data_IF_757959673394
#
_entry.id   IF_757959673394
#
_cell.length_a   1.000
_cell.length_b   1.000
_cell.length_c   1.000
_cell.angle_alpha   90.00
_cell.angle_beta   90.00
_cell.angle_gamma   90.00
#
_symmetry.space_group_name_H-M   'P 1'
#
loop_
_entity.id
_entity.type
_entity.pdbx_description
1 polymer ?
#
# COMPACT_ATOMS: atom_id res chain seq x y z
N UNK A 1 -21.73 -40.22 73.47
CA UNK A 1 -22.91 -39.68 73.91
C UNK A 1 -23.43 -38.78 72.81
N UNK A 2 -24.45 -38.63 71.54
CA UNK A 2 -25.09 -37.86 70.77
C UNK A 2 -24.70 -37.52 69.82
N UNK A 3 -24.99 -37.58 68.57
CA UNK A 3 -26.18 -37.41 68.00
C UNK A 3 -25.86 -36.25 66.90
N UNK A 4 -25.71 -36.18 65.66
CA UNK A 4 -26.70 -35.63 64.54
C UNK A 4 -27.34 -34.63 64.75
N UNK A 5 -27.05 -33.66 63.63
CA UNK A 5 -28.22 -32.74 63.38
C UNK A 5 -27.59 -32.31 62.16
N UNK A 6 -28.16 -32.54 60.62
CA UNK A 6 -28.66 -31.53 59.89
C UNK A 6 -28.15 -30.39 59.15
N UNK A 7 -28.08 -30.71 57.84
CA UNK A 7 -28.85 -29.32 56.45
C UNK A 7 -27.65 -28.33 56.43
N UNK A 8 -27.72 -28.08 55.07
CA UNK A 8 -27.57 -27.16 54.28
C UNK A 8 -26.86 -25.89 54.36
N UNK A 9 -26.67 -25.76 52.65
CA UNK A 9 -25.70 -24.35 52.38
C UNK A 9 -24.47 -24.35 51.60
N UNK A 10 -24.03 -24.33 50.97
CA UNK A 10 -23.23 -23.30 50.07
C UNK A 10 -21.25 -23.41 50.44
N UNK A 11 -20.68 -23.38 49.16
CA UNK A 11 -19.31 -23.27 48.95
C UNK A 11 -18.42 -24.28 49.00
N UNK A 12 -17.91 -25.27 47.90
CA UNK A 12 -16.55 -25.94 47.85
C UNK A 12 -16.35 -25.53 46.48
N UNK A 13 -15.36 -24.42 46.28
CA UNK A 13 -13.85 -25.17 46.33
C UNK A 13 -13.71 -25.11 45.23
N UNK A 14 -12.82 -24.22 44.40
CA UNK A 14 -11.61 -25.09 43.55
C UNK A 14 -10.66 -26.13 43.86
N UNK A 15 -10.74 -26.78 43.03
CA UNK A 15 -8.91 -27.43 42.61
C UNK A 15 -9.06 -28.84 42.81
N UNK A 16 -8.76 -29.43 41.53
CA UNK A 16 -7.77 -30.72 41.30
C UNK A 16 -7.88 -32.07 41.83
N UNK A 17 -8.35 -33.13 40.93
CA UNK A 17 -7.60 -34.18 40.81
C UNK A 17 -7.99 -35.28 39.70
N UNK A 18 -7.34 -35.62 38.49
CA UNK A 18 -7.64 -37.06 38.17
C UNK A 18 -9.19 -37.48 37.58
N UNK A 19 -9.22 -38.56 36.62
CA UNK A 19 -7.94 -39.02 35.37
C UNK A 19 -8.94 -39.57 34.84
N UNK A 20 -8.69 -40.56 33.73
CA UNK A 20 -9.26 -41.28 32.84
C UNK A 20 -10.46 -40.97 31.86
N UNK A 21 -9.81 -41.39 30.17
CA UNK A 21 -10.89 -42.18 29.60
C UNK A 21 -12.32 -42.38 29.07
N UNK A 22 -12.83 -42.00 28.26
CA UNK A 22 -12.79 -43.15 26.94
C UNK A 22 -13.99 -41.69 25.72
N UNK A 23 -13.83 -41.83 24.64
CA UNK A 23 -14.39 -42.36 23.20
C UNK A 23 -15.95 -41.38 23.35
N UNK A 24 -15.50 -40.84 21.23
CA UNK A 24 -16.80 -40.85 20.40
C UNK A 24 -17.93 -39.95 20.31
N UNK A 25 -18.14 -38.82 19.29
CA UNK A 25 -18.52 -38.66 18.72
C UNK A 25 -19.25 -37.73 18.67
N UNK A 26 -19.64 -36.54 18.31
CA UNK A 26 -20.46 -36.10 17.52
C UNK A 26 -20.05 -34.92 16.32
N UNK A 27 -20.13 -35.32 14.75
CA UNK A 27 -20.23 -34.58 14.24
C UNK A 27 -21.43 -33.23 14.32
N UNK A 28 -20.85 -32.05 14.18
CA UNK A 28 -22.31 -31.02 13.71
C UNK A 28 -21.35 -29.55 13.24
N UNK A 29 -21.37 -29.14 12.23
CA UNK A 29 -21.46 -28.14 11.31
C UNK A 29 -21.39 -26.80 11.82
N UNK A 30 -19.96 -26.39 11.74
CA UNK A 30 -19.65 -25.19 12.09
C UNK A 30 -18.65 -25.16 10.45
N UNK A 31 -19.28 -24.84 9.41
CA UNK A 31 -18.94 -23.72 8.41
C UNK A 31 -19.03 -22.34 8.75
N UNK A 32 -17.70 -21.80 9.54
CA UNK A 32 -18.05 -20.56 9.39
C UNK A 32 -16.13 -20.14 8.43
N UNK A 33 -16.69 -19.64 7.64
CA UNK A 33 -15.94 -19.01 6.49
C UNK A 33 -14.74 -18.47 7.22
N UNK A 34 -13.70 -19.09 7.08
CA UNK A 34 -12.26 -18.72 6.73
C UNK A 34 -12.09 -18.07 5.57
N UNK A 35 -12.63 -16.91 5.90
CA UNK A 35 -12.04 -15.73 4.58
C UNK A 35 -10.84 -15.86 4.44
N UNK A 36 -10.38 -16.59 3.59
CA UNK A 36 -8.75 -16.46 2.88
C UNK A 36 -8.73 -15.23 2.12
N UNK A 37 -8.68 -13.84 3.51
CA UNK A 37 -7.98 -12.85 2.31
C UNK A 37 -6.55 -12.93 2.89
N UNK A 38 -5.71 -13.59 2.19
CA UNK A 38 -4.57 -13.62 1.29
C UNK A 38 -4.54 -12.10 0.60
N UNK A 39 -3.41 -10.97 0.74
CA UNK A 39 -3.33 -9.56 0.73
C UNK A 39 -3.01 -9.60 -0.99
N UNK A 40 -3.39 -10.68 -1.71
CA UNK A 40 -3.32 -10.45 -3.30
C UNK A 40 -4.76 -11.12 -4.05
N UNK A 41 -4.92 -10.00 -4.36
CA UNK A 41 -6.52 -10.07 -5.88
C UNK A 41 -7.46 -8.95 -4.92
N UNK A 42 -7.48 -7.95 -4.64
CA UNK A 42 -8.22 -6.80 -5.33
C UNK A 42 -7.57 -6.25 -6.37
N UNK A 43 -6.75 -6.91 -7.49
CA UNK A 43 -5.88 -6.48 -8.17
C UNK A 43 -6.85 -6.22 -9.61
N UNK A 44 -7.52 -7.22 -9.88
CA UNK A 44 -8.74 -6.92 -10.84
C UNK A 44 -9.23 -5.75 -11.32
N UNK A 45 -9.94 -4.74 -10.29
CA UNK A 45 -10.48 -3.78 -10.43
C UNK A 45 -9.85 -2.72 -10.65
N UNK A 46 -8.50 -2.66 -10.21
CA UNK A 46 -7.64 -1.18 -10.99
C UNK A 46 -6.84 -1.68 -12.32
N UNK A 47 -6.67 -3.12 -12.78
CA UNK A 47 -6.24 -3.47 -13.72
C UNK A 47 -7.60 -3.14 -15.10
N UNK A 48 -8.63 -3.10 -14.65
CA UNK A 48 -9.81 -2.87 -15.09
C UNK A 48 -9.66 -2.10 -15.61
N UNK A 49 -9.82 -0.79 -14.79
CA UNK A 49 -9.85 0.67 -14.90
C UNK A 49 -8.65 0.65 -16.01
N UNK A 50 -7.12 0.25 -15.98
CA UNK A 50 -6.28 0.55 -16.88
C UNK A 50 -6.61 -0.03 -18.43
N UNK A 51 -6.89 -1.35 -18.36
CA UNK A 51 -7.28 -1.48 -19.65
C UNK A 51 -8.53 -1.28 -20.43
N UNK A 52 -8.97 -0.65 -19.70
CA UNK A 52 -10.07 0.42 -20.28
C UNK A 52 -9.97 1.60 -20.97
N UNK A 53 -8.52 2.47 -20.13
CA UNK A 53 -8.36 3.34 -20.55
C UNK A 53 -7.20 3.49 -21.93
N UNK A 54 -6.51 2.10 -21.86
CA UNK A 54 -6.12 1.36 -23.05
C UNK A 54 -6.82 1.13 -24.32
N UNK A 55 -8.17 1.09 -24.10
CA UNK A 55 -9.12 0.98 -25.62
C UNK A 55 -9.74 2.28 -25.40
N UNK A 56 -9.93 3.05 -24.84
CA UNK A 56 -10.26 4.96 -24.94
C UNK A 56 -9.33 4.98 -26.15
N UNK A 57 -8.02 5.43 -25.39
CA UNK A 57 -6.54 5.57 -26.43
C UNK A 57 -6.20 5.14 -27.81
N UNK A 58 -6.57 4.08 -28.03
CA UNK A 58 -6.40 3.09 -29.10
C UNK A 58 -8.09 3.46 -29.97
N UNK A 59 -9.09 3.71 -29.44
CA UNK A 59 -9.84 4.66 -30.35
C UNK A 59 -9.49 5.93 -30.80
N UNK A 60 -9.70 6.53 -29.77
CA UNK A 60 -9.04 7.95 -29.98
C UNK A 60 -7.97 8.16 -31.09
N UNK A 61 -6.79 7.26 -31.31
CA UNK A 61 -5.86 6.94 -32.27
C UNK A 61 -6.45 6.44 -33.56
N UNK A 62 -7.54 5.56 -33.73
CA UNK A 62 -8.33 5.49 -34.93
C UNK A 62 -9.12 6.26 -35.63
N UNK A 63 -9.96 7.12 -34.50
CA UNK A 63 -10.41 8.33 -35.27
C UNK A 63 -9.79 8.81 -35.92
N UNK A 64 -8.04 9.51 -35.26
CA UNK A 64 -7.05 10.86 -35.65
C UNK A 64 -6.83 10.08 -36.84
N UNK A 65 -6.39 8.82 -37.37
CA UNK A 65 -5.95 8.62 -38.24
C UNK A 65 -3.91 7.80 -37.84
N UNK A 66 -3.86 8.22 -36.66
CA UNK A 66 -2.41 7.72 -36.11
C UNK A 66 -2.07 6.41 -35.67
N UNK A 67 -3.14 5.38 -36.26
CA UNK A 67 -2.62 4.03 -36.33
C UNK A 67 -3.95 3.39 -37.32
N UNK A 68 -3.59 2.75 -38.22
CA UNK A 68 -3.97 1.80 -39.42
C UNK A 68 -5.45 1.03 -38.67
N UNK A 69 -6.94 1.52 -38.82
CA UNK A 69 -8.08 0.98 -38.19
C UNK A 69 -7.89 -0.73 -37.79
N UNK A 70 -7.23 -1.66 -38.86
CA UNK A 70 -7.21 -2.73 -38.39
C UNK A 70 -6.02 -2.86 -37.50
N UNK A 71 -5.24 -2.70 -37.39
CA UNK A 71 -3.87 -2.79 -36.17
C UNK A 71 -5.05 -2.40 -34.57
N UNK A 72 -4.92 -0.72 -34.76
CA UNK A 72 -5.85 -0.60 -33.75
C UNK A 72 -6.94 -1.92 -33.27
N UNK A 73 -8.16 -2.14 -33.92
CA UNK A 73 -8.97 -3.05 -33.82
C UNK A 73 -8.62 -4.26 -33.29
N UNK A 74 -7.11 -4.95 -33.94
CA UNK A 74 -5.86 -5.77 -33.47
C UNK A 74 -5.95 -5.57 -31.75
N UNK A 75 -5.48 -4.60 -31.39
CA UNK A 75 -4.94 -4.63 -30.24
C UNK A 75 -6.23 -4.34 -29.60
N UNK A 76 -7.46 -3.55 -29.54
CA UNK A 76 -8.37 -3.74 -28.67
C UNK A 76 -8.84 -4.92 -28.37
N UNK A 77 -9.20 -5.86 -29.02
CA UNK A 77 -9.11 -7.17 -29.57
C UNK A 77 -8.69 -8.14 -28.50
N UNK A 78 -7.39 -8.16 -28.20
CA UNK A 78 -6.44 -8.25 -27.14
C UNK A 78 -6.86 -8.01 -26.10
N UNK A 79 -7.09 -6.48 -25.95
CA UNK A 79 -7.88 -5.99 -24.23
C UNK A 79 -8.67 -7.04 -24.01
N UNK A 80 -9.26 -6.37 -24.72
CA UNK A 80 -10.71 -7.30 -24.41
C UNK A 80 -10.45 -8.86 -23.98
N UNK A 81 -9.98 -9.32 -24.70
CA UNK A 81 -9.44 -11.11 -23.75
C UNK A 81 -8.98 -10.86 -22.88
N UNK A 82 -8.24 -9.51 -22.49
CA UNK A 82 -7.38 -9.76 -21.07
C UNK A 82 -8.56 -9.48 -20.19
N UNK A 83 -9.41 -8.51 -20.25
CA UNK A 83 -10.22 -8.14 -19.70
C UNK A 83 -11.29 -9.23 -19.31
N UNK A 84 -11.79 -10.23 -20.31
CA UNK A 84 -12.75 -11.49 -19.82
C UNK A 84 -12.02 -12.68 -18.89
N UNK A 85 -10.88 -12.98 -19.22
CA UNK A 85 -9.73 -13.77 -18.47
C UNK A 85 -9.33 -12.93 -17.06
N UNK A 86 -9.08 -11.62 -16.72
CA UNK A 86 -8.51 -11.19 -15.37
C UNK A 86 -9.05 -12.02 -14.29
N UNK A 87 -10.54 -12.49 -14.37
CA UNK A 87 -11.22 -12.91 -12.91
C UNK A 87 -10.57 -14.32 -12.79
N UNK A 88 -10.54 -15.00 -13.79
CA UNK A 88 -10.47 -16.24 -14.16
C UNK A 88 -8.69 -17.21 -14.18
N UNK A 89 -7.99 -16.20 -14.44
CA UNK A 89 -6.19 -16.17 -14.50
C UNK A 89 -5.71 -15.93 -13.50
N UNK A 90 -4.93 -16.34 -13.13
CA UNK A 90 -3.31 -15.88 -11.59
C UNK A 90 -2.56 -14.44 -12.34
N UNK A 91 -2.38 -14.05 -11.93
CA UNK A 91 -1.51 -12.49 -12.45
C UNK A 91 -0.26 -13.07 -13.20
N UNK A 92 0.24 -13.96 -13.02
CA UNK A 92 1.22 -14.54 -14.06
C UNK A 92 1.06 -14.18 -15.33
N UNK A 93 -0.55 -15.22 -15.62
CA UNK A 93 -1.26 -15.28 -17.24
C UNK A 93 -1.45 -14.08 -17.49
N UNK A 94 -1.79 -13.37 -16.40
CA UNK A 94 -2.40 -11.95 -17.22
C UNK A 94 -1.16 -11.45 -17.71
N UNK A 95 0.05 -11.22 -16.92
CA UNK A 95 1.43 -10.58 -16.93
C UNK A 95 1.48 -10.84 -18.41
N UNK A 96 1.66 -12.41 -19.01
CA UNK A 96 2.03 -13.01 -20.12
C UNK A 96 1.17 -12.20 -21.19
N UNK A 97 0.00 -12.27 -21.33
CA UNK A 97 -0.67 -11.86 -21.98
C UNK A 97 -0.23 -9.92 -22.52
N UNK A 98 -0.44 -9.16 -20.78
CA UNK A 98 0.01 -8.06 -21.11
C UNK A 98 1.61 -7.79 -22.31
N UNK A 99 2.73 -9.24 -21.55
CA UNK A 99 3.85 -9.13 -22.62
C UNK A 99 3.83 -9.45 -23.83
N UNK A 100 2.78 -9.86 -24.30
CA UNK A 100 2.58 -10.16 -25.70
C UNK A 100 1.48 -9.24 -26.39
N UNK A 101 0.74 -7.97 -25.85
CA UNK A 101 0.14 -7.35 -25.92
C UNK A 101 1.20 -5.43 -26.24
N UNK A 102 1.88 -6.01 -25.30
CA UNK A 102 3.68 -4.70 -25.19
C UNK A 102 4.67 -5.22 -26.44
N UNK A 103 4.50 -6.61 -26.96
CA UNK A 103 5.65 -6.88 -27.89
C UNK A 103 4.60 -6.76 -29.29
N UNK A 104 3.16 -6.43 -29.91
CA UNK A 104 2.71 -6.51 -30.39
C UNK A 104 2.40 -4.32 -31.19
N UNK A 105 2.64 -4.19 -29.46
CA UNK A 105 2.84 -2.68 -30.15
C UNK A 105 4.29 -2.32 -30.31
N UNK A 106 5.08 -3.07 -30.00
CA UNK A 106 6.83 -2.78 -30.19
C UNK A 106 6.98 -3.08 -31.91
N UNK A 107 5.97 -4.38 -32.58
CA UNK A 107 6.17 -4.43 -33.69
C UNK A 107 5.68 -3.25 -34.56
N UNK A 108 4.24 -2.86 -34.22
CA UNK A 108 3.43 -2.04 -35.03
C UNK A 108 4.40 -0.68 -35.31
N UNK A 109 5.45 -0.23 -34.18
CA UNK A 109 6.50 1.12 -33.72
C UNK A 109 7.36 0.53 -35.02
N UNK A 110 7.55 -0.73 -34.83
CA UNK A 110 8.88 -0.79 -35.98
C UNK A 110 8.56 -0.77 -37.38
N UNK A 111 7.18 -0.78 -37.54
CA UNK A 111 7.00 -1.14 -39.41
C UNK A 111 6.57 0.23 -39.44
N UNK A 112 6.21 0.98 -38.83
CA UNK A 112 5.61 2.76 -38.83
C UNK A 112 3.81 2.24 -39.08
N UNK A 113 3.57 1.04 -38.44
CA UNK A 113 1.83 1.31 -38.57
C UNK A 113 1.17 1.65 -37.51
N UNK A 114 1.56 2.24 -36.25
CA UNK A 114 1.59 3.36 -35.75
C UNK A 114 2.53 4.65 -35.25
N UNK A 115 2.18 5.61 -35.15
CA UNK A 115 3.29 7.12 -34.95
C UNK A 115 3.89 6.50 -33.83
N UNK A 116 5.30 7.23 -33.70
CA UNK A 116 6.16 6.81 -32.37
C UNK A 116 5.66 7.15 -31.43
N UNK A 117 5.09 8.30 -31.39
CA UNK A 117 4.56 8.71 -29.84
C UNK A 117 4.08 8.46 -29.13
N UNK A 118 2.95 7.88 -30.31
CA UNK A 118 1.27 7.59 -29.54
C UNK A 118 1.82 5.73 -28.80
N UNK A 119 2.74 5.24 -30.39
CA UNK A 119 3.33 3.91 -29.74
C UNK A 119 3.93 3.83 -28.31
N UNK A 120 4.58 4.54 -27.99
CA UNK A 120 5.49 5.28 -26.71
C UNK A 120 4.45 5.34 -25.71
N UNK A 121 3.25 6.04 -25.79
CA UNK A 121 2.60 6.48 -25.21
C UNK A 121 1.54 4.88 -24.26
N UNK A 122 1.24 4.16 -25.64
CA UNK A 122 0.51 2.99 -25.03
C UNK A 122 1.28 1.90 -24.42
N UNK A 123 2.37 1.83 -25.01
CA UNK A 123 3.96 0.58 -24.68
C UNK A 123 3.62 1.19 -23.12
N UNK A 124 4.08 2.48 -22.80
CA UNK A 124 4.44 2.92 -20.83
C UNK A 124 2.77 2.74 -20.16
N UNK A 125 1.63 2.61 -20.76
CA UNK A 125 0.50 2.17 -20.31
C UNK A 125 0.58 0.81 -20.08
N UNK A 126 1.06 0.15 -21.21
CA UNK A 126 0.90 -1.25 -20.96
C UNK A 126 1.99 -2.04 -19.59
N UNK A 127 3.28 -1.08 -19.84
CA UNK A 127 4.09 -0.82 -18.74
C UNK A 127 3.71 -0.76 -17.36
N UNK A 128 2.56 -0.12 -17.05
CA UNK A 128 2.11 0.64 -15.78
C UNK A 128 1.27 -0.51 -15.55
N UNK A 129 0.48 -0.97 -16.61
CA UNK A 129 -0.23 -2.72 -16.52
C UNK A 129 0.71 -3.26 -15.65
N UNK A 130 1.65 -3.76 -16.08
CA UNK A 130 2.51 -4.99 -15.96
C UNK A 130 2.99 -4.93 -14.54
N UNK A 131 3.16 -3.41 -14.61
CA UNK A 131 4.23 -3.39 -12.89
C UNK A 131 2.56 -3.61 -11.72
N UNK A 132 1.17 -2.84 -12.12
CA UNK A 132 0.47 -2.99 -10.71
C UNK A 132 0.27 -4.53 -10.69
N UNK A 133 0.48 -5.38 -12.05
CA UNK A 133 -0.11 -6.87 -11.54
C UNK A 133 1.93 -7.35 -10.83
N UNK A 134 3.08 -6.97 -11.19
CA UNK A 134 3.57 -6.99 -9.96
C UNK A 134 3.79 -6.57 -8.82
N UNK A 135 3.06 -5.72 -8.29
CA UNK A 135 2.74 -5.40 -7.54
C UNK A 135 3.77 -4.04 -6.83
N UNK A 136 4.16 -3.32 -8.18
CA UNK A 136 5.44 -2.75 -8.66
C UNK A 136 5.44 -0.72 -9.08
N UNK A 137 5.50 -0.08 -8.83
CA UNK A 137 5.32 1.24 -9.43
C UNK A 137 6.56 1.81 -9.87
N UNK A 138 6.68 2.34 -10.99
CA UNK A 138 8.23 2.77 -11.12
C UNK A 138 7.84 4.29 -11.49
N UNK A 139 8.38 5.51 -10.60
CA UNK A 139 8.50 6.62 -10.75
C UNK A 139 9.40 7.33 -12.14
N UNK A 140 8.16 8.11 -13.28
CA UNK A 140 9.07 8.06 -14.18
C UNK A 140 10.03 9.11 -14.05
N UNK A 141 9.90 9.62 -13.27
CA UNK A 141 10.82 11.10 -12.68
C UNK A 141 12.35 10.72 -12.34
N UNK A 142 12.75 9.79 -11.91
CA UNK A 142 13.94 9.45 -11.23
C UNK A 142 14.11 7.87 -11.49
N UNK A 143 12.98 7.06 -11.99
CA UNK A 143 13.17 5.58 -12.12
C UNK A 143 13.30 4.57 -10.66
N UNK A 144 13.00 5.10 -10.11
CA UNK A 144 12.86 4.42 -8.26
C UNK A 144 11.64 3.77 -8.00
N UNK A 145 11.98 2.34 -7.82
CA UNK A 145 10.94 1.27 -7.72
C UNK A 145 10.71 1.53 -6.90
N UNK A 146 9.14 0.97 -6.20
CA UNK A 146 8.00 0.98 -5.21
C UNK A 146 7.37 -0.14 -5.25
N UNK A 147 7.20 -0.79 -4.15
CA UNK A 147 6.03 -1.45 -4.06
C UNK A 147 4.59 -1.05 -3.76
N UNK A 148 3.69 -1.37 -4.41
CA UNK A 148 2.12 -1.38 -4.52
C UNK A 148 1.03 -2.15 -3.39
N UNK A 149 0.91 -1.59 -2.17
CA UNK A 149 -0.09 -2.59 -1.60
C UNK A 149 -1.48 -1.90 -1.54
N UNK A 150 -2.31 -2.69 -1.67
CA UNK A 150 -4.22 -2.33 -1.12
C UNK A 150 -4.18 -2.81 0.24
N UNK A 151 -5.48 -1.47 0.77
CA UNK A 151 -5.49 -1.75 2.27
C UNK A 151 -6.76 -1.00 2.14
N UNK A 152 -7.69 -1.99 2.23
CA UNK A 152 -9.23 -1.75 2.55
C UNK A 152 -9.36 -1.66 1.03
N UNK A 153 -9.77 -0.19 0.30
CA UNK A 153 -10.38 0.54 -1.16
C UNK A 153 -8.90 1.36 -1.02
N UNK A 154 -7.97 1.31 -0.55
CA UNK A 154 -6.83 2.65 -0.96
C UNK A 154 -5.57 1.91 -1.25
N UNK A 155 -4.82 2.04 -2.56
CA UNK A 155 -3.46 2.04 -2.83
C UNK A 155 -2.67 2.83 -2.46
N UNK A 156 -1.33 1.89 -2.09
CA UNK A 156 -0.47 3.07 -1.02
C UNK A 156 1.20 2.74 -2.18
N UNK A 157 2.02 3.35 -1.77
CA UNK A 157 2.98 2.58 -2.03
C UNK A 157 3.77 2.31 -0.75
N UNK A 158 4.06 1.08 -1.00
CA UNK A 158 4.94 0.42 0.69
C UNK A 158 5.87 0.73 1.07
N UNK A 159 6.92 1.52 0.35
CA UNK A 159 7.79 1.94 0.52
C UNK A 159 7.97 3.92 0.90
N UNK A 160 8.43 4.21 1.68
CA UNK A 160 8.34 5.78 1.73
C UNK A 160 8.84 6.83 0.41
N UNK A 161 8.57 7.49 -0.32
CA UNK A 161 8.45 8.23 -1.97
C UNK A 161 9.99 8.83 -1.01
N UNK A 162 11.23 8.74 -2.04
CA UNK A 162 12.40 9.22 -2.13
C UNK A 162 13.26 10.00 -2.95
N UNK A 163 12.09 10.27 -4.47
CA UNK A 163 12.10 11.44 -4.99
C UNK A 163 12.72 12.37 -4.60
N UNK A 164 13.92 13.27 -5.11
CA UNK A 164 14.11 14.23 -4.87
C UNK A 164 13.92 15.52 -5.36
N UNK A 165 12.55 15.87 -4.54
CA UNK A 165 12.05 17.26 -5.13
C UNK A 165 12.92 18.62 -5.64
N UNK A 166 13.77 18.67 -4.35
CA UNK A 166 14.71 19.83 -4.01
C UNK A 166 15.60 19.58 -3.53
N UNK A 167 16.28 20.91 -2.81
CA UNK A 167 17.70 21.44 -1.96
C UNK A 167 16.80 20.95 -0.29
N UNK A 168 15.95 21.41 0.32
CA UNK A 168 15.37 21.66 1.30
C UNK A 168 14.47 19.62 1.61
N UNK A 169 14.68 18.69 0.49
CA UNK A 169 14.69 17.50 0.83
C UNK A 169 15.99 17.09 1.43
N UNK A 170 15.53 15.56 2.31
CA UNK A 170 17.37 15.25 2.69
C UNK A 170 17.27 13.83 2.83
N UNK A 171 18.52 13.38 2.99
CA UNK A 171 18.67 11.73 3.62
C UNK A 171 18.53 11.89 5.22
N UNK A 172 17.97 10.80 5.98
CA UNK A 172 18.02 10.36 7.27
C UNK A 172 19.67 10.62 8.00
N UNK A 173 19.34 11.38 8.58
CA UNK A 173 21.22 11.27 9.44
C UNK A 173 22.24 12.26 8.40
N UNK A 174 21.38 12.50 7.51
CA UNK A 174 22.28 13.44 6.17
C UNK A 174 23.06 11.95 5.90
N UNK A 175 22.56 10.82 6.15
CA UNK A 175 23.23 9.72 5.15
C UNK A 175 22.50 9.34 3.69
N UNK A 176 22.77 9.36 2.52
CA UNK A 176 22.45 9.41 1.45
C UNK A 176 22.16 7.74 1.38
N UNK A 177 23.07 7.01 1.82
CA UNK A 177 23.02 4.99 2.28
C UNK A 177 22.01 4.55 2.72
N UNK A 178 20.98 5.29 3.66
CA UNK A 178 19.75 5.02 4.15
C UNK A 178 18.57 5.31 3.32
N UNK A 179 18.97 6.32 2.32
CA UNK A 179 17.60 6.97 1.05
C UNK A 179 17.17 5.48 0.21
N UNK A 180 17.69 4.72 0.16
CA UNK A 180 16.98 3.58 -0.56
C UNK A 180 16.25 2.87 0.32
N UNK A 181 16.37 2.80 1.51
CA UNK A 181 15.88 1.68 2.90
C UNK A 181 14.60 2.76 2.99
N UNK A 182 15.20 3.89 3.19
CA UNK A 182 14.05 4.52 4.45
C UNK A 182 12.97 5.87 3.59
N UNK A 183 13.19 6.46 2.40
CA UNK A 183 13.23 7.21 2.03
C UNK A 183 13.94 8.84 2.03
N UNK A 184 13.16 9.72 1.83
CA UNK A 184 13.61 11.02 2.30
C UNK A 184 13.01 11.68 3.18
N UNK A 185 13.34 12.79 4.07
CA UNK A 185 12.62 13.43 4.74
C UNK A 185 12.49 14.95 4.35
N UNK A 186 11.40 15.05 4.00
CA UNK A 186 10.70 16.58 3.50
C UNK A 186 10.21 17.37 4.49
N UNK A 187 10.23 18.74 4.09
CA UNK A 187 9.46 19.93 5.11
C UNK A 187 7.90 19.18 4.39
N UNK A 188 6.95 20.22 4.59
CA UNK A 188 5.67 19.90 4.67
C UNK A 188 5.70 20.65 3.23
N UNK A 189 6.07 21.44 2.11
CA UNK A 189 6.22 22.10 0.96
C UNK A 189 7.08 21.00 0.06
N UNK A 190 8.34 20.32 0.23
CA UNK A 190 8.60 19.97 -0.81
C UNK A 190 7.41 18.04 -0.20
N UNK A 191 7.17 18.12 0.87
CA UNK A 191 6.41 16.48 0.59
C UNK A 191 5.05 16.75 -0.01
N UNK A 192 4.20 17.90 -0.48
CA UNK A 192 3.30 18.03 -1.58
C UNK A 192 3.61 18.14 -2.91
N UNK A 193 4.75 18.09 -3.27
CA UNK A 193 5.42 17.96 -4.82
C UNK A 193 6.15 16.91 -5.07
N UNK A 194 6.37 15.58 -3.45
CA UNK A 194 7.25 14.24 -3.46
C UNK A 194 6.51 13.23 -4.36
N UNK A 195 4.96 13.24 -4.30
CA UNK A 195 4.49 12.19 -5.00
C UNK A 195 3.86 12.26 -6.42
N UNK A 196 4.44 11.35 -7.34
CA UNK A 196 3.88 11.50 -8.81
C UNK A 196 2.95 11.63 -9.61
N UNK A 197 2.45 12.32 -10.86
CA UNK A 197 1.42 12.00 -11.15
C UNK A 197 0.76 10.66 -10.94
N UNK A 198 -0.52 10.82 -10.73
CA UNK A 198 -1.60 9.87 -10.46
C UNK A 198 -1.62 9.76 -9.22
N UNK A 199 -0.27 9.76 -8.61
CA UNK A 199 -0.45 9.79 -6.81
C UNK A 199 -0.25 11.03 -5.91
N UNK A 200 -0.36 11.01 -4.59
CA UNK A 200 -0.70 12.41 -4.15
C UNK A 200 -0.53 11.94 -2.23
N UNK A 201 0.36 13.10 -1.33
CA UNK A 201 0.16 13.10 -0.31
C UNK A 201 -0.87 12.82 0.32
N UNK A 202 -0.99 12.08 1.35
CA UNK A 202 -2.30 11.74 1.61
C UNK A 202 -2.92 12.68 2.81
N UNK A 203 -4.25 12.81 2.49
CA UNK A 203 -4.70 13.52 3.29
C UNK A 203 -4.83 13.41 4.91
N UNK A 204 -5.66 13.79 5.85
CA UNK A 204 -5.68 13.44 7.33
C UNK A 204 -6.83 12.26 6.97
N UNK A 205 -8.12 12.88 6.19
CA UNK A 205 -9.40 11.62 5.90
C UNK A 205 -8.99 10.57 5.23
N UNK A 206 -7.77 10.42 4.55
CA UNK A 206 -6.84 9.36 4.28
C UNK A 206 -6.48 8.16 4.71
N UNK A 207 -5.77 9.09 5.96
CA UNK A 207 -5.20 8.51 7.08
C UNK A 207 -6.21 7.55 7.65
N UNK A 208 -7.39 8.34 8.17
CA UNK A 208 -8.47 7.87 9.07
C UNK A 208 -9.03 6.66 8.57
N UNK A 209 -10.00 6.50 7.11
CA UNK A 209 -9.79 5.41 7.01
C UNK A 209 -9.07 4.50 6.34
N UNK A 210 -7.31 4.34 6.20
CA UNK A 210 -6.75 3.89 6.47
C UNK A 210 -6.48 3.34 7.97
N UNK A 211 -6.75 3.68 9.16
CA UNK A 211 -6.66 3.52 10.39
C UNK A 211 -7.87 2.48 10.60
N UNK A 212 -9.49 3.23 10.07
CA UNK A 212 -10.43 2.62 10.78
C UNK A 212 -10.91 1.08 10.12
N UNK A 213 -10.13 1.00 8.72
CA UNK A 213 -10.04 -0.38 8.23
C UNK A 213 -9.27 -1.15 8.87
N UNK A 214 -7.74 -0.73 9.30
CA UNK A 214 -7.35 -1.65 10.60
C UNK A 214 -7.91 -2.16 11.41
N UNK A 215 -9.18 -1.48 12.25
CA UNK A 215 -9.78 -1.63 13.26
C UNK A 215 -9.65 -0.62 14.15
N UNK A 216 -8.97 0.60 13.60
CA UNK A 216 -8.94 1.95 14.75
C UNK A 216 -7.76 2.19 14.97
N UNK A 217 -7.76 3.23 14.79
CA UNK A 217 -5.89 4.20 15.05
C UNK A 217 -5.25 3.26 16.47
N UNK A 218 -5.70 3.38 17.44
CA UNK A 218 -5.08 2.38 18.67
C UNK A 218 -4.25 0.90 18.10
N UNK A 219 -4.42 0.38 17.17
CA UNK A 219 -4.22 -0.51 17.01
C UNK A 219 -3.15 -0.97 15.42
N UNK A 220 -3.49 0.08 14.34
CA UNK A 220 -3.19 0.32 13.27
C UNK A 220 -1.81 0.70 13.04
N UNK A 221 -1.14 1.31 13.93
CA UNK A 221 0.33 1.30 13.84
C UNK A 221 0.88 0.02 13.85
N UNK A 222 0.41 -0.93 14.79
CA UNK A 222 1.16 -2.26 15.13
C UNK A 222 0.93 -3.57 13.99
N UNK A 223 -0.03 -3.24 13.25
CA UNK A 223 -0.43 -3.79 11.88
C UNK A 223 0.24 -3.19 10.63
N UNK A 224 1.02 -1.95 10.79
CA UNK A 224 1.64 -1.98 9.52
C UNK A 224 3.35 -1.31 10.08
N UNK A 225 3.85 -1.73 10.95
CA UNK A 225 5.28 -1.34 11.10
C UNK A 225 5.57 -2.83 10.94
N UNK A 226 6.65 -2.49 10.21
CA UNK A 226 7.78 -3.83 9.94
C UNK A 226 8.13 -4.74 10.99
N UNK A 227 8.32 -5.98 10.84
CA UNK A 227 8.62 -7.21 11.76
C UNK A 227 9.76 -7.15 11.96
N UNK A 228 10.72 -6.16 11.55
CA UNK A 228 11.77 -6.23 12.48
C UNK A 228 12.78 -4.99 12.38
N UNK A 229 13.58 -4.37 12.83
CA UNK A 229 14.32 -3.07 13.01
C UNK A 229 13.53 -1.79 13.84
N UNK A 230 12.57 -2.20 14.86
CA UNK A 230 12.15 -1.54 15.73
C UNK A 230 13.09 -1.86 16.78
N UNK A 231 13.56 -0.71 17.77
CA UNK A 231 13.80 -0.85 19.26
C UNK A 231 13.36 -1.61 20.07
N UNK A 232 14.04 -1.94 20.70
CA UNK A 232 13.94 -3.32 21.84
C UNK A 232 12.28 -4.22 21.32
N UNK A 233 13.31 -4.78 20.07
CA UNK A 233 12.03 -5.42 19.46
C UNK A 233 10.71 -5.31 19.53
N UNK A 234 10.00 -3.94 19.55
CA UNK A 234 8.80 -3.29 19.39
C UNK A 234 8.49 -3.20 17.93
N UNK A 235 8.45 -4.37 16.90
CA UNK A 235 8.20 -4.51 15.94
C UNK A 235 6.92 -4.88 15.56
N UNK A 236 6.45 -4.59 14.43
CA UNK A 236 4.99 -5.03 14.22
C UNK A 236 4.73 -6.37 13.48
N UNK A 237 3.49 -6.68 12.74
CA UNK A 237 3.31 -8.10 12.05
C UNK A 237 3.31 -7.51 10.45
N UNK A 238 3.48 -6.23 9.75
CA UNK A 238 2.91 -5.89 8.77
C UNK A 238 2.23 -6.71 7.97
N UNK A 239 0.96 -6.63 8.28
CA UNK A 239 -0.25 -7.81 7.80
C UNK A 239 -0.68 -7.68 6.16
N UNK A 240 -0.53 -6.70 5.85
CA UNK A 240 -0.53 -5.87 4.37
C UNK A 240 0.58 -5.50 3.73
N UNK A 241 1.47 -5.50 4.07
CA UNK A 241 3.18 -5.24 3.27
C UNK A 241 2.70 -3.91 3.21
N UNK A 242 2.52 -2.88 4.65
CA UNK A 242 2.82 -1.52 4.53
C UNK A 242 3.84 -1.21 4.80
N UNK A 243 4.84 -1.87 5.10
CA UNK A 243 6.27 -2.07 5.62
C UNK A 243 6.47 -0.65 6.28
N UNK A 244 6.02 0.02 7.22
CA UNK A 244 6.16 0.88 8.11
C UNK A 244 7.80 1.22 9.27
N UNK A 245 8.51 1.97 8.44
CA UNK A 245 9.97 1.62 9.09
C UNK A 245 10.10 2.74 10.03
N UNK A 246 10.94 2.49 10.99
CA UNK A 246 11.70 3.31 12.69
C UNK A 246 12.38 4.49 11.94
N UNK A 247 12.35 5.17 10.59
CA UNK A 247 13.21 6.04 9.87
C UNK A 247 13.41 7.54 10.85
N UNK A 248 12.92 7.44 11.98
CA UNK A 248 12.70 8.80 12.81
C UNK A 248 12.12 9.94 12.31
N UNK A 249 12.89 11.14 12.00
CA UNK A 249 12.38 12.76 11.99
C UNK A 249 13.70 13.51 12.02
N UNK A 250 13.58 14.37 11.51
CA UNK A 250 14.42 16.04 11.57
C UNK A 250 13.28 16.57 12.01
N UNK A 251 14.27 17.71 13.67
CA UNK A 251 13.69 19.04 13.66
C UNK A 251 14.63 19.97 13.23
N UNK A 252 14.66 20.68 12.32
CA UNK A 252 15.35 21.72 11.83
C UNK A 252 16.20 21.43 11.45
N UNK A 253 17.29 21.13 11.71
CA UNK A 253 18.69 20.20 11.66
C UNK A 253 19.19 18.88 12.22
N UNK A 254 18.26 18.93 13.27
CA UNK A 254 18.51 17.47 14.45
C UNK A 254 18.10 16.53 14.28
N UNK A 255 18.45 15.72 13.33
CA UNK A 255 17.84 14.37 13.38
C UNK A 255 17.59 13.50 14.73
N UNK A 256 16.87 12.80 14.94
CA UNK A 256 16.28 12.13 16.33
C UNK A 256 15.27 10.73 15.37
N UNK A 257 15.33 10.33 17.27
CA UNK A 257 14.20 8.82 17.12
C UNK A 257 14.59 7.97 16.24
N UNK A 258 15.69 7.67 15.33
CA UNK A 258 16.05 6.55 14.57
C UNK A 258 15.83 5.15 14.95
N UNK A 259 15.43 3.80 14.69
CA UNK A 259 14.79 2.84 14.87
C UNK A 259 13.40 2.76 16.05
N UNK A 260 13.29 4.27 16.72
CA UNK A 260 12.18 4.21 17.50
C UNK A 260 11.06 4.53 17.31
N UNK A 261 10.73 5.54 16.00
CA UNK A 261 9.48 6.38 15.51
C UNK A 261 9.64 6.21 14.21
N UNK A 262 8.20 6.25 13.66
CA UNK A 262 7.94 6.48 12.44
C UNK A 262 7.32 7.94 12.27
N UNK A 263 7.53 8.89 11.59
CA UNK A 263 6.68 9.76 10.98
C UNK A 263 6.28 10.21 9.56
N UNK A 264 5.10 10.44 9.09
CA UNK A 264 4.50 10.73 8.12
C UNK A 264 3.76 12.07 7.73
N UNK A 265 4.18 12.06 6.94
CA UNK A 265 3.19 13.87 6.52
C UNK A 265 1.63 13.28 5.80
N UNK A 266 0.81 14.14 6.64
CA UNK A 266 -0.74 13.98 5.82
C UNK A 266 -0.38 15.96 5.23
N UNK A 267 -1.03 15.56 3.93
CA UNK A 267 -1.17 17.05 2.98
C UNK A 267 -2.26 17.99 3.97
N UNK A 268 -2.83 18.28 4.86
CA UNK A 268 -3.77 18.83 5.49
C UNK A 268 -3.22 19.45 6.25
N UNK A 269 -3.44 20.68 6.14
CA UNK A 269 -3.37 21.60 7.14
C UNK A 269 -3.87 21.66 8.40
N UNK A 270 -3.58 22.49 9.50
CA UNK A 270 -4.35 22.65 10.92
C UNK A 270 -5.54 24.12 10.09
N UNK A 271 -6.74 23.47 11.17
CA UNK A 271 -7.68 24.56 10.87
C UNK A 271 -7.22 26.19 11.28
N UNK A 272 -6.48 25.65 13.03
CA UNK A 272 -6.07 26.83 14.37
C UNK A 272 -4.88 27.48 13.96
N UNK A 273 -3.99 26.53 13.13
CA UNK A 273 -2.33 27.23 12.45
C UNK A 273 -2.91 27.30 11.02
N UNK A 274 -2.21 28.12 10.14
CA UNK A 274 -1.18 27.68 8.89
C UNK A 274 0.00 27.60 8.50
N UNK A 275 0.86 28.14 9.92
CA UNK A 275 1.86 27.11 9.67
C UNK A 275 2.22 25.81 10.06
N UNK A 276 1.09 24.98 10.62
CA UNK A 276 1.33 23.91 10.95
C UNK A 276 0.19 22.68 10.18
N UNK A 277 0.78 21.70 10.49
CA UNK A 277 0.52 20.36 9.33
C UNK A 277 0.05 19.46 10.03
N UNK A 278 -0.96 18.35 9.64
CA UNK A 278 -1.17 17.68 9.98
C UNK A 278 0.04 15.93 9.78
N UNK A 279 0.47 15.13 10.82
CA UNK A 279 0.97 14.32 10.45
C UNK A 279 0.60 12.76 11.47
N UNK A 280 0.93 11.65 10.98
CA UNK A 280 0.65 10.38 11.98
C UNK A 280 1.90 10.18 12.32
N UNK A 281 2.08 8.84 13.36
CA UNK A 281 3.07 8.78 13.92
C UNK A 281 3.08 7.39 14.66
N UNK A 282 3.90 6.89 14.89
CA UNK A 282 3.68 5.17 15.50
C UNK A 282 5.38 5.16 16.33
N UNK A 283 4.97 4.77 17.46
CA UNK A 283 6.30 4.31 18.53
C UNK A 283 6.73 3.18 18.60
N UNK A 284 7.95 2.77 18.91
CA UNK A 284 8.66 1.57 19.11
C UNK A 284 7.90 0.47 20.25
N UNK A 285 7.07 1.50 21.16
CA UNK A 285 6.83 1.03 22.70
C UNK A 285 4.86 0.58 22.33
N UNK A 286 4.62 1.03 21.23
CA UNK A 286 3.00 1.07 21.13
C UNK A 286 2.56 0.30 19.64
N UNK A 287 1.17 0.39 19.81
CA UNK A 287 0.86 0.40 18.20
C UNK A 287 -0.53 0.72 17.84
N UNK A 288 -0.08 2.25 17.90
CA UNK A 288 -1.29 3.31 17.75
C UNK A 288 -0.47 4.03 16.53
N UNK A 289 -1.28 4.18 15.65
CA UNK A 289 -1.25 5.46 14.28
C UNK A 289 -1.75 6.86 14.88
N UNK A 290 -0.96 7.24 15.54
CA UNK A 290 -1.21 8.70 16.54
C UNK A 290 -1.37 9.78 15.27
N UNK A 291 -2.46 11.02 15.58
CA UNK A 291 -2.51 11.88 14.81
C UNK A 291 -1.95 13.35 15.94
N UNK A 292 -1.04 14.22 15.42
CA UNK A 292 -0.31 15.14 15.78
C UNK A 292 -0.45 16.31 14.65
N UNK A 293 0.23 17.45 15.02
CA UNK A 293 0.37 18.60 14.59
C UNK A 293 1.65 19.30 14.26
N UNK A 294 1.76 19.23 13.72
CA UNK A 294 3.55 20.42 14.35
C UNK A 294 3.87 21.63 12.38
N UNK A 295 5.16 22.41 13.15
CA UNK A 295 5.17 23.33 12.01
C UNK A 295 5.90 22.15 10.70
N UNK A 296 5.34 23.31 9.49
CA UNK A 296 5.49 22.55 8.35
C UNK A 296 7.36 22.82 7.71
N UNK A 297 8.02 23.24 8.79
CA UNK A 297 9.37 22.91 8.34
C UNK A 297 10.11 22.24 8.97
N UNK A 298 9.57 21.51 9.65
CA UNK A 298 10.36 19.99 10.07
C UNK A 298 10.18 19.16 8.78
N UNK A 299 11.02 18.02 9.11
CA UNK A 299 11.17 17.22 8.03
C UNK A 299 10.59 16.20 8.43
N UNK A 300 9.69 15.29 7.87
CA UNK A 300 9.05 14.12 8.39
C UNK A 300 9.18 12.86 7.25
N UNK A 301 9.32 11.23 6.86
CA UNK A 301 8.94 10.82 5.71
C UNK A 301 7.63 11.41 5.23
N UNK A 302 7.01 11.17 3.71
CA UNK A 302 6.56 10.75 2.84
C UNK A 302 6.14 10.12 2.47
N UNK A 303 4.62 9.21 2.20
CA UNK A 303 4.11 8.22 1.47
C UNK A 303 3.16 8.30 0.43
N UNK A 304 2.99 7.61 -0.68
CA UNK A 304 1.86 7.86 -1.53
C UNK A 304 1.32 7.13 -1.50
N UNK A 305 -0.18 7.62 -2.00
CA UNK A 305 -1.67 7.23 -1.92
C UNK A 305 -1.81 7.33 -3.71
N UNK A 306 -2.60 6.62 -4.11
CA UNK A 306 -3.30 6.77 -5.82
C UNK A 306 -4.36 7.18 -5.70
N UNK A 307 -4.40 8.20 -6.61
CA UNK A 307 -5.95 9.15 -6.84
C UNK A 307 -7.03 8.13 -7.19
#
# INVERSE_FOLDING_TARGET
MKKLFYSILIIVSFMMFSSCHEEEDMFLNVEKEASLDSPILKSSSTINVHLLNMISLINTMIDQELIKKGNGKALIAKIRTILKNIEKENNNAVLNQLNALKNHVKALINSGAIILEQGQKLSELIESGENLLAGIFIDPRDNNKYSIVKIGEQIWMGENIRYNVDSDCRAYNNNEYLVNSFGRLYSWASAQNACPEGWHLPSDAEWTKLSDFLGGYLVAGGKLKTISGWYSNGNGTDDYGFSLLPGGFSFATHFNSFGQMANLWSSTTTEHNSNYAWYRYVNYRGSALVQRSILKNNRFSARCIKD
#
